data_IF_510377989645
#
_entry.id   IF_510377989645
#
_cell.length_a   1.000
_cell.length_b   1.000
_cell.length_c   1.000
_cell.angle_alpha   90.00
_cell.angle_beta   90.00
_cell.angle_gamma   90.00
#
_symmetry.space_group_name_H-M   'P 1'
#
loop_
_entity.id
_entity.type
_entity.pdbx_description
1 polymer ?
#
# COMPACT_ATOMS: atom_id res chain seq x y z
N UNK A 1 -106.98 39.04 17.92
CA UNK A 1 -105.76 38.73 18.44
C UNK A 1 -104.91 38.14 18.12
N UNK A 2 -104.65 37.99 16.96
CA UNK A 2 -103.84 37.05 16.05
C UNK A 2 -102.90 37.48 14.89
N UNK A 3 -101.75 37.03 14.71
CA UNK A 3 -101.25 36.79 12.93
C UNK A 3 -100.23 38.19 12.48
N UNK A 4 -99.51 38.50 13.53
CA UNK A 4 -98.57 39.14 12.92
C UNK A 4 -96.99 38.80 13.07
N UNK A 5 -96.69 37.87 14.19
CA UNK A 5 -95.29 37.46 14.66
C UNK A 5 -94.53 36.50 14.23
N UNK A 6 -95.03 35.82 13.24
CA UNK A 6 -94.06 34.27 12.89
C UNK A 6 -93.39 34.59 11.90
N UNK A 7 -93.22 36.09 10.94
CA UNK A 7 -92.83 36.54 9.31
C UNK A 7 -91.58 36.36 9.96
N UNK A 8 -91.01 37.16 11.20
CA UNK A 8 -89.65 38.26 11.49
C UNK A 8 -88.85 37.19 12.52
N UNK A 9 -89.25 35.82 12.86
CA UNK A 9 -88.58 34.88 13.54
C UNK A 9 -87.70 34.28 12.47
N UNK A 10 -88.87 33.70 11.77
CA UNK A 10 -88.26 33.01 10.44
C UNK A 10 -87.04 33.71 9.40
N UNK A 11 -87.25 34.68 9.04
CA UNK A 11 -85.71 35.64 8.76
C UNK A 11 -84.50 35.60 9.20
N UNK A 12 -85.09 36.22 10.79
CA UNK A 12 -83.89 36.31 11.49
C UNK A 12 -83.07 34.84 11.46
N UNK A 13 -83.77 33.97 11.33
CA UNK A 13 -82.98 32.44 11.78
C UNK A 13 -82.33 32.41 10.14
N UNK A 14 -83.28 32.42 9.14
CA UNK A 14 -82.44 32.13 8.07
C UNK A 14 -81.16 33.09 7.81
N UNK A 15 -81.54 34.19 7.64
CA UNK A 15 -80.38 35.06 7.99
C UNK A 15 -79.08 35.02 9.02
N UNK A 16 -78.90 34.44 9.90
CA UNK A 16 -78.08 34.18 11.03
C UNK A 16 -77.23 32.57 10.38
N UNK A 17 -78.54 31.51 9.80
CA UNK A 17 -77.69 30.36 9.44
C UNK A 17 -76.82 30.98 8.29
N UNK A 18 -77.57 31.43 7.07
CA UNK A 18 -76.90 31.63 5.89
C UNK A 18 -75.55 32.52 6.38
N UNK A 19 -75.14 33.95 7.38
CA UNK A 19 -74.35 34.11 7.51
C UNK A 19 -73.24 33.53 7.67
N UNK A 20 -73.62 32.63 9.03
CA UNK A 20 -72.35 31.35 9.55
C UNK A 20 -71.93 30.58 8.25
N UNK A 21 -72.91 30.07 7.57
CA UNK A 21 -72.44 29.09 6.29
C UNK A 21 -71.62 30.05 5.29
N UNK A 22 -72.06 31.56 4.91
CA UNK A 22 -70.99 31.69 4.09
C UNK A 22 -69.37 32.33 4.73
N UNK A 23 -69.56 32.24 5.76
CA UNK A 23 -68.20 32.58 6.81
C UNK A 23 -67.34 31.62 6.74
N UNK A 24 -68.03 30.45 7.09
CA UNK A 24 -67.40 29.08 7.07
C UNK A 24 -67.00 28.22 5.30
N UNK A 25 -67.84 29.02 4.75
CA UNK A 25 -67.20 28.80 3.40
C UNK A 25 -66.13 29.27 2.50
N UNK A 26 -65.62 30.51 3.57
CA UNK A 26 -65.17 31.23 2.54
C UNK A 26 -63.96 31.12 3.59
N UNK A 27 -63.80 30.29 4.60
CA UNK A 27 -62.61 29.92 5.16
C UNK A 27 -62.24 28.82 5.09
N UNK A 28 -62.85 28.03 4.59
CA UNK A 28 -63.05 26.83 3.97
C UNK A 28 -62.20 26.76 2.57
N UNK A 29 -62.52 27.55 1.90
CA UNK A 29 -61.82 28.04 0.77
C UNK A 29 -60.45 28.37 0.74
N UNK A 30 -60.31 29.36 1.61
CA UNK A 30 -58.83 30.08 2.12
C UNK A 30 -58.14 28.82 2.75
N UNK A 31 -58.42 27.82 3.38
CA UNK A 31 -58.14 26.81 3.92
C UNK A 31 -57.43 25.63 2.62
N UNK A 32 -58.32 25.02 1.71
CA UNK A 32 -58.03 24.92 0.30
C UNK A 32 -56.99 25.76 -0.70
N UNK A 33 -56.88 26.76 -0.73
CA UNK A 33 -55.81 27.54 -1.10
C UNK A 33 -54.47 27.73 -0.44
N UNK A 34 -54.83 27.11 0.52
CA UNK A 34 -53.02 27.31 1.68
C UNK A 34 -52.47 25.99 1.70
N UNK A 35 -53.86 24.60 1.62
CA UNK A 35 -53.28 23.65 1.49
C UNK A 35 -52.32 23.03 -0.08
N UNK A 36 -53.08 23.70 -1.22
CA UNK A 36 -52.71 23.75 -2.42
C UNK A 36 -51.66 24.42 -2.73
N UNK A 37 -51.22 25.55 -2.01
CA UNK A 37 -49.41 26.49 -1.82
C UNK A 37 -48.70 25.67 -1.47
N UNK A 38 -49.13 24.92 0.03
CA UNK A 38 -47.93 24.20 0.22
C UNK A 38 -47.54 23.12 -0.33
N UNK A 39 -48.70 21.79 -0.84
CA UNK A 39 -48.76 20.83 -1.83
C UNK A 39 -47.49 21.60 -2.85
N UNK A 40 -47.62 22.50 -3.59
CA UNK A 40 -46.89 22.84 -4.84
C UNK A 40 -45.54 23.34 -3.94
N UNK A 41 -45.16 23.97 -2.87
CA UNK A 41 -44.15 24.26 -2.36
C UNK A 41 -43.43 22.86 -1.97
N UNK A 42 -44.21 21.80 -1.62
CA UNK A 42 -43.36 20.62 -1.22
C UNK A 42 -43.07 20.03 -2.55
N UNK A 43 -44.02 20.11 -3.65
CA UNK A 43 -43.57 19.56 -4.86
C UNK A 43 -42.62 20.56 -5.60
N UNK A 44 -41.88 21.92 -5.72
CA UNK A 44 -40.82 22.36 -6.34
C UNK A 44 -39.62 22.37 -5.31
N UNK A 45 -40.07 22.03 -4.24
CA UNK A 45 -38.57 21.32 -3.19
C UNK A 45 -38.25 19.97 -3.62
N UNK A 46 -39.19 19.17 -3.63
CA UNK A 46 -39.08 17.19 -4.01
C UNK A 46 -38.22 17.77 -5.54
N UNK A 47 -38.86 18.41 -6.02
CA UNK A 47 -38.15 18.53 -7.98
C UNK A 47 -36.96 19.33 -7.97
N UNK A 48 -36.82 20.13 -7.01
CA UNK A 48 -35.23 20.92 -6.69
C UNK A 48 -34.32 19.77 -5.85
N UNK A 49 -34.65 18.98 -5.18
CA UNK A 49 -34.01 17.92 -4.91
C UNK A 49 -33.75 17.08 -5.67
N UNK A 50 -34.11 16.56 -6.65
CA UNK A 50 -33.88 15.57 -8.05
C UNK A 50 -33.00 16.14 -9.22
N UNK A 51 -33.59 17.56 -9.24
CA UNK A 51 -32.56 18.19 -10.35
C UNK A 51 -31.24 18.50 -9.69
N UNK A 52 -30.93 18.99 -8.02
CA UNK A 52 -29.49 18.72 -8.09
C UNK A 52 -29.16 17.33 -7.37
N UNK A 53 -29.67 16.48 -7.50
CA UNK A 53 -29.55 14.98 -7.35
C UNK A 53 -28.71 14.68 -9.25
N UNK A 54 -29.62 14.79 -9.65
CA UNK A 54 -29.24 14.64 -11.43
C UNK A 54 -28.10 15.37 -11.61
N UNK A 55 -27.53 16.75 -11.49
CA UNK A 55 -26.80 17.75 -11.57
C UNK A 55 -25.66 17.02 -10.89
N UNK A 56 -25.66 16.63 -9.29
CA UNK A 56 -24.49 16.24 -9.11
C UNK A 56 -23.88 14.84 -9.63
N UNK A 57 -25.17 13.98 -10.22
CA UNK A 57 -24.60 12.70 -10.35
C UNK A 57 -24.21 12.89 -12.32
N UNK A 58 -24.87 13.67 -12.97
CA UNK A 58 -24.27 14.33 -14.12
C UNK A 58 -22.49 14.80 -13.94
N UNK A 59 -22.47 15.59 -12.82
CA UNK A 59 -21.03 16.43 -12.93
C UNK A 59 -20.17 15.10 -12.38
N UNK A 60 -20.63 14.25 -11.53
CA UNK A 60 -19.90 13.07 -11.05
C UNK A 60 -19.37 12.19 -12.05
N UNK A 61 -20.34 11.63 -12.99
CA UNK A 61 -19.86 10.79 -14.07
C UNK A 61 -19.43 12.18 -15.62
N UNK A 62 -19.43 12.93 -15.41
CA UNK A 62 -18.87 13.93 -16.39
C UNK A 62 -16.99 13.96 -15.59
N UNK A 63 -17.06 14.04 -14.33
CA UNK A 63 -15.65 14.29 -14.01
C UNK A 63 -14.57 12.82 -13.82
N UNK A 64 -15.61 11.87 -13.76
CA UNK A 64 -14.67 10.15 -13.50
C UNK A 64 -14.52 9.81 -15.68
N UNK A 65 -15.44 10.04 -16.07
CA UNK A 65 -15.38 9.92 -17.35
C UNK A 65 -14.39 10.93 -18.41
N UNK A 66 -14.15 12.24 -18.43
CA UNK A 66 -12.86 12.88 -18.94
C UNK A 66 -12.02 12.65 -18.05
N UNK A 67 -11.28 11.26 -18.15
CA UNK A 67 -9.99 11.61 -17.90
C UNK A 67 -9.26 11.57 -18.95
N UNK A 68 -8.12 12.26 -19.47
CA UNK A 68 -7.03 12.71 -20.15
C UNK A 68 -5.19 11.93 -19.53
N UNK A 69 -4.83 11.15 -20.07
CA UNK A 69 -3.46 10.54 -19.85
C UNK A 69 -2.67 11.55 -20.61
N UNK A 70 -1.91 12.85 -19.83
CA UNK A 70 -1.14 13.43 -20.86
C UNK A 70 0.05 13.09 -20.50
N UNK A 71 0.85 12.26 -21.37
CA UNK A 71 2.27 12.15 -21.73
C UNK A 71 3.18 12.94 -22.17
N UNK A 72 3.75 13.86 -21.35
CA UNK A 72 5.17 14.45 -22.21
C UNK A 72 6.33 13.52 -21.69
N UNK A 73 7.11 13.61 -22.73
CA UNK A 73 8.31 13.33 -22.63
C UNK A 73 9.30 14.14 -22.44
N UNK A 74 9.32 14.62 -20.91
CA UNK A 74 10.65 15.93 -20.65
C UNK A 74 11.98 14.58 -20.46
N UNK A 75 12.75 15.22 -21.44
CA UNK A 75 13.89 14.65 -20.96
C UNK A 75 14.62 15.46 -20.20
N UNK A 76 14.70 15.23 -19.26
CA UNK A 76 15.14 15.79 -18.11
C UNK A 76 16.83 15.91 -18.05
N UNK A 77 17.72 17.07 -17.76
CA UNK A 77 18.96 17.07 -18.06
C UNK A 77 19.87 15.81 -16.77
N UNK A 78 18.99 15.95 -15.36
CA UNK A 78 19.38 15.35 -14.66
C UNK A 78 18.09 14.23 -13.96
N UNK A 79 18.33 13.29 -13.95
CA UNK A 79 17.31 12.41 -13.17
C UNK A 79 17.87 11.75 -11.49
N UNK A 80 17.56 11.81 -10.88
CA UNK A 80 17.38 10.72 -9.24
C UNK A 80 17.10 9.31 -9.63
N UNK A 81 18.27 8.66 -9.51
CA UNK A 81 18.40 7.10 -9.45
C UNK A 81 17.83 6.63 -7.99
N UNK A 82 16.75 5.60 -8.65
CA UNK A 82 16.03 4.93 -7.61
C UNK A 82 17.26 4.32 -6.81
N UNK A 83 16.19 3.89 -5.03
CA UNK A 83 17.34 3.18 -4.83
C UNK A 83 16.90 1.46 -4.67
N UNK A 84 18.26 0.68 -4.86
CA UNK A 84 18.12 -0.38 -5.71
C UNK A 84 18.03 -1.60 -4.09
N UNK A 85 17.33 -2.51 -3.84
CA UNK A 85 17.28 -3.59 -2.86
C UNK A 85 17.87 -4.74 -3.56
N UNK A 86 18.75 -5.29 -3.02
CA UNK A 86 19.48 -6.82 -3.52
C UNK A 86 19.13 -8.01 -2.61
N UNK A 87 18.82 -9.05 -2.98
CA UNK A 87 18.81 -10.07 -1.80
C UNK A 87 18.84 -11.79 -2.72
N UNK A 88 19.63 -12.55 -2.07
CA UNK A 88 19.67 -13.99 -2.49
C UNK A 88 18.47 -14.41 -2.03
N UNK A 89 17.80 -15.23 -2.90
CA UNK A 89 16.73 -16.02 -2.81
C UNK A 89 16.84 -17.00 -1.60
N UNK A 90 17.76 -17.72 -1.25
CA UNK A 90 18.15 -18.29 -0.06
C UNK A 90 18.46 -17.04 1.04
N UNK A 91 17.89 -17.95 2.55
CA UNK A 91 17.99 -17.07 3.60
C UNK A 91 19.42 -17.11 4.43
N UNK A 92 20.14 -18.34 4.33
CA UNK A 92 21.41 -18.53 4.74
C UNK A 92 22.31 -19.42 4.22
N UNK A 93 23.67 -19.02 4.36
CA UNK A 93 24.59 -19.99 3.59
C UNK A 93 24.95 -21.65 4.72
N UNK A 94 23.95 -22.33 4.03
CA UNK A 94 24.59 -23.82 4.41
C UNK A 94 26.09 -24.22 4.92
N UNK A 95 27.34 -23.64 4.57
CA UNK A 95 28.28 -24.10 4.80
C UNK A 95 29.14 -23.21 6.29
N UNK A 96 28.51 -21.61 6.01
CA UNK A 96 28.69 -20.92 7.59
C UNK A 96 27.78 -21.71 8.69
N UNK A 97 26.45 -21.79 8.58
CA UNK A 97 26.04 -22.77 9.70
C UNK A 97 26.40 -23.88 10.44
N UNK A 98 27.01 -24.34 9.35
CA UNK A 98 28.05 -26.01 9.87
C UNK A 98 29.20 -25.49 10.35
N UNK A 99 29.44 -24.03 10.22
CA UNK A 99 31.09 -23.90 10.55
C UNK A 99 30.72 -23.21 11.93
N UNK A 100 29.54 -23.14 12.48
CA UNK A 100 29.54 -22.67 13.84
C UNK A 100 29.56 -24.07 14.75
N UNK A 101 29.98 -24.10 15.90
CA UNK A 101 29.94 -25.29 16.38
C UNK A 101 29.48 -25.86 17.07
N UNK A 102 28.60 -25.12 17.52
CA UNK A 102 26.54 -25.57 18.26
C UNK A 102 25.58 -26.14 17.02
N UNK A 103 25.87 -26.16 15.81
CA UNK A 103 25.54 -26.34 14.93
C UNK A 103 25.73 -28.00 14.37
N UNK A 104 27.43 -27.80 14.08
CA UNK A 104 28.01 -28.74 13.34
C UNK A 104 27.65 -30.12 14.30
N UNK A 105 28.22 -30.00 15.79
CA UNK A 105 27.77 -31.38 16.06
C UNK A 105 26.15 -31.64 16.41
N UNK A 106 25.02 -30.84 16.24
CA UNK A 106 23.48 -31.22 15.93
C UNK A 106 23.88 -31.91 14.50
N UNK A 107 24.47 -31.62 13.55
CA UNK A 107 23.88 -31.86 12.45
C UNK A 107 24.50 -33.29 12.32
N UNK A 108 25.89 -33.60 12.38
CA UNK A 108 26.56 -34.95 12.69
C UNK A 108 25.92 -35.83 13.60
N UNK A 109 25.17 -35.63 14.55
CA UNK A 109 23.88 -36.49 15.29
C UNK A 109 22.47 -36.56 14.91
N UNK A 110 21.92 -35.62 13.76
CA UNK A 110 20.50 -36.04 13.32
C UNK A 110 20.22 -36.07 11.84
N UNK A 111 19.53 -37.06 11.88
CA UNK A 111 18.88 -37.43 10.44
C UNK A 111 17.42 -36.83 10.30
N UNK A 112 16.93 -35.77 11.44
CA UNK A 112 15.67 -35.61 11.14
C UNK A 112 15.18 -34.17 10.94
N UNK A 113 14.07 -33.88 10.20
CA UNK A 113 13.52 -32.72 9.86
C UNK A 113 13.11 -31.67 11.14
N UNK A 114 13.15 -32.31 12.11
CA UNK A 114 12.81 -31.25 13.62
C UNK A 114 14.09 -30.42 13.94
N UNK A 115 15.31 -31.07 13.43
CA UNK A 115 16.63 -30.27 13.91
C UNK A 115 17.17 -29.42 12.72
N UNK A 116 16.43 -29.49 11.36
CA UNK A 116 16.74 -28.81 10.58
C UNK A 116 16.26 -27.52 10.75
N UNK A 117 14.63 -27.71 10.73
CA UNK A 117 13.67 -26.44 11.38
C UNK A 117 14.10 -25.81 12.43
N UNK A 118 14.90 -26.31 13.27
CA UNK A 118 15.29 -25.50 14.61
C UNK A 118 16.49 -24.84 14.19
N UNK A 119 17.30 -25.10 13.47
CA UNK A 119 18.69 -24.62 12.94
C UNK A 119 18.07 -23.22 11.87
N UNK A 120 17.27 -23.54 11.04
CA UNK A 120 16.44 -22.46 10.12
C UNK A 120 15.86 -21.63 11.08
N UNK A 121 15.21 -21.79 12.03
CA UNK A 121 14.72 -21.06 12.79
C UNK A 121 15.56 -20.16 13.85
N UNK A 122 16.34 -20.85 13.94
CA UNK A 122 17.98 -19.77 14.91
C UNK A 122 17.66 -20.09 16.27
N UNK A 123 16.77 -21.01 16.53
CA UNK A 123 16.42 -21.56 18.00
C UNK A 123 17.43 -22.46 18.12
N UNK A 124 18.19 -22.07 19.53
CA UNK A 124 19.34 -22.72 20.34
C UNK A 124 18.58 -24.29 20.12
N UNK A 125 19.52 -25.45 19.32
CA UNK A 125 19.52 -26.90 19.15
C UNK A 125 19.70 -27.91 20.21
N UNK A 126 20.16 -26.91 21.31
CA UNK A 126 20.00 -26.97 23.32
C UNK A 126 18.30 -27.43 23.53
N UNK A 127 17.34 -26.60 23.04
CA UNK A 127 15.80 -26.74 22.97
C UNK A 127 15.23 -27.94 22.62
N UNK A 128 15.44 -28.79 21.68
CA UNK A 128 15.13 -29.76 21.37
C UNK A 128 14.81 -31.22 22.50
N UNK A 129 16.20 -31.27 23.61
CA UNK A 129 15.97 -32.05 24.33
C UNK A 129 14.84 -31.82 26.09
N UNK A 130 13.75 -30.79 25.63
CA UNK A 130 12.53 -30.68 26.50
C UNK A 130 11.45 -30.58 25.75
N UNK A 131 11.16 -31.94 25.20
CA UNK A 131 9.91 -32.54 24.51
C UNK A 131 8.59 -32.82 25.60
N UNK A 132 8.72 -32.06 26.82
CA UNK A 132 8.11 -32.33 28.03
C UNK A 132 7.37 -30.82 28.93
N UNK A 133 7.32 -29.87 28.29
CA UNK A 133 6.89 -28.95 29.38
C UNK A 133 6.33 -27.97 28.07
N UNK A 134 4.79 -28.03 28.72
CA UNK A 134 4.18 -27.03 28.33
C UNK A 134 4.10 -25.34 28.14
N UNK A 135 4.57 -25.20 26.66
CA UNK A 135 4.22 -23.28 26.63
C UNK A 135 4.48 -22.51 27.92
N UNK A 136 5.94 -22.84 28.17
CA UNK A 136 6.39 -21.14 28.71
C UNK A 136 6.57 -20.20 27.60
N UNK A 137 5.75 -19.51 27.80
CA UNK A 137 6.09 -18.03 26.87
C UNK A 137 8.20 -17.77 27.46
N UNK A 138 8.87 -17.78 26.67
CA UNK A 138 9.57 -17.09 26.78
C UNK A 138 9.54 -16.05 25.99
N UNK A 139 9.41 -14.39 26.20
CA UNK A 139 9.85 -13.37 25.64
C UNK A 139 10.71 -13.75 24.47
N UNK A 140 10.26 -13.58 23.23
CA UNK A 140 11.45 -13.49 22.31
C UNK A 140 11.73 -12.27 21.70
N UNK A 141 13.13 -12.38 21.92
CA UNK A 141 13.90 -11.41 21.82
C UNK A 141 15.03 -11.54 20.64
N UNK A 142 14.69 -10.72 19.57
CA UNK A 142 14.94 -10.95 18.15
C UNK A 142 16.34 -10.05 18.32
N UNK A 143 16.92 -9.23 18.74
CA UNK A 143 17.92 -8.51 18.62
C UNK A 143 19.33 -9.55 18.83
N UNK A 144 19.31 -10.65 19.94
CA UNK A 144 20.46 -11.50 19.71
C UNK A 144 20.80 -12.74 18.45
N UNK A 145 19.64 -12.90 18.42
CA UNK A 145 19.04 -13.76 16.59
C UNK A 145 19.45 -12.59 15.76
N UNK A 146 19.55 -11.95 15.58
CA UNK A 146 19.48 -10.94 14.41
C UNK A 146 20.88 -11.02 14.02
N UNK A 147 22.01 -10.65 15.71
CA UNK A 147 23.58 -10.63 15.09
C UNK A 147 23.86 -11.63 15.01
N UNK A 148 23.45 -13.19 15.44
CA UNK A 148 23.81 -14.32 14.75
C UNK A 148 23.64 -15.06 13.44
N UNK A 149 22.44 -14.27 12.85
CA UNK A 149 22.13 -14.37 11.10
C UNK A 149 22.75 -13.63 10.67
N UNK A 150 23.27 -12.07 10.85
CA UNK A 150 23.80 -11.44 9.91
C UNK A 150 24.94 -12.48 9.40
N UNK A 151 25.45 -12.78 10.97
CA UNK A 151 27.24 -13.53 10.18
C UNK A 151 26.63 -14.31 9.48
N UNK A 152 26.21 -15.56 9.40
CA UNK A 152 25.91 -16.70 8.56
C UNK A 152 25.28 -16.45 7.22
N UNK A 153 24.47 -15.14 7.16
CA UNK A 153 23.98 -15.32 5.68
C UNK A 153 24.83 -14.24 5.15
N UNK A 154 24.45 -14.85 3.62
CA UNK A 154 25.74 -13.59 2.73
C UNK A 154 26.19 -12.39 3.09
N UNK A 155 27.09 -11.93 2.98
CA UNK A 155 27.79 -10.82 3.08
C UNK A 155 28.31 -10.19 1.79
N UNK A 156 28.05 -8.91 1.48
CA UNK A 156 27.60 -7.55 0.20
C UNK A 156 28.95 -8.20 -0.48
N UNK A 157 30.16 -8.51 -0.53
CA UNK A 157 31.25 -8.71 -1.17
C UNK A 157 31.43 -10.22 -1.62
N UNK A 158 29.99 -11.46 -0.96
CA UNK A 158 30.33 -12.76 -1.15
C UNK A 158 28.74 -12.68 -2.61
N UNK A 159 28.33 -11.97 -2.47
CA UNK A 159 27.25 -11.76 -3.22
C UNK A 159 27.54 -11.23 -4.51
N UNK A 160 28.22 -9.69 -4.45
CA UNK A 160 28.17 -8.92 -5.43
C UNK A 160 29.62 -8.46 -5.96
N UNK A 161 29.97 -9.00 -7.14
CA UNK A 161 31.54 -9.67 -7.51
C UNK A 161 31.66 -8.28 -8.10
N UNK A 162 30.89 -7.65 -8.94
CA UNK A 162 31.44 -6.42 -9.43
C UNK A 162 30.05 -5.15 -9.48
N UNK A 163 30.37 -3.87 -9.48
CA UNK A 163 29.50 -3.10 -9.43
C UNK A 163 30.14 -1.49 -10.02
N UNK A 164 29.17 -1.23 -11.10
CA UNK A 164 29.47 -0.19 -11.56
C UNK A 164 27.77 0.82 -11.78
N UNK A 165 28.37 2.26 -11.45
CA UNK A 165 27.23 2.84 -11.94
C UNK A 165 27.46 4.46 -12.93
N UNK A 166 26.84 4.62 -13.95
CA UNK A 166 27.34 5.75 -14.51
C UNK A 166 29.15 5.58 -15.38
N UNK A 167 28.90 4.11 -15.44
CA UNK A 167 30.62 3.87 -15.55
C UNK A 167 31.74 3.76 -14.53
N UNK A 168 31.15 4.32 -13.64
CA UNK A 168 32.00 4.19 -12.18
C UNK A 168 31.86 3.14 -11.29
N UNK A 169 33.15 2.30 -11.16
CA UNK A 169 33.39 1.44 -10.05
C UNK A 169 31.99 1.93 -8.99
N UNK A 170 31.56 1.61 -8.11
CA UNK A 170 30.56 1.05 -6.94
C UNK A 170 31.86 0.90 -6.09
N UNK A 171 31.69 1.00 -4.74
CA UNK A 171 31.79 0.89 -3.56
C UNK A 171 30.72 0.19 -3.10
N UNK A 172 31.30 -1.06 -2.35
CA UNK A 172 30.39 -2.08 -2.00
C UNK A 172 29.83 -1.80 -0.44
N UNK A 173 30.85 -1.05 0.23
CA UNK A 173 30.66 0.16 1.55
C UNK A 173 29.60 0.73 1.88
N UNK A 174 29.18 1.36 0.40
CA UNK A 174 28.15 2.13 0.61
C UNK A 174 26.78 1.77 0.52
N UNK A 175 27.11 0.03 0.34
CA UNK A 175 25.54 -0.48 0.19
C UNK A 175 25.06 -0.33 1.40
N UNK A 176 23.78 -0.35 1.80
CA UNK A 176 23.17 -0.14 2.85
C UNK A 176 22.27 -1.43 3.16
N UNK A 177 23.07 -2.22 4.35
CA UNK A 177 22.74 -3.54 4.68
C UNK A 177 21.21 -3.32 5.59
N UNK A 178 20.29 -4.26 5.27
CA UNK A 178 19.07 -4.55 6.12
C UNK A 178 18.41 -6.50 6.17
N UNK A 179 17.80 -6.73 6.96
CA UNK A 179 17.46 -7.98 7.47
C UNK A 179 16.01 -8.28 6.15
N UNK A 180 16.28 -9.21 6.02
CA UNK A 180 14.73 -10.00 6.01
C UNK A 180 14.59 -11.25 6.45
N UNK A 181 13.71 -11.80 6.89
CA UNK A 181 13.19 -13.09 7.71
C UNK A 181 13.17 -13.85 6.83
N UNK A 182 13.40 -13.78 5.62
CA UNK A 182 13.03 -15.33 4.45
C UNK A 182 14.65 -15.20 3.53
N UNK A 183 14.99 -13.75 3.32
CA UNK A 183 16.26 -14.05 2.68
C UNK A 183 17.42 -13.46 3.03
N UNK A 184 17.49 -13.27 4.16
CA UNK A 184 18.61 -13.08 5.11
C UNK A 184 19.03 -11.70 4.81
N UNK A 185 20.38 -11.18 5.12
CA UNK A 185 21.37 -10.32 4.44
C UNK A 185 20.84 -9.86 2.84
N UNK A 186 20.13 -8.14 3.12
CA UNK A 186 20.12 -7.64 2.00
C UNK A 186 21.21 -6.33 1.55
N UNK A 187 20.99 -5.99 0.58
CA UNK A 187 21.65 -4.94 0.01
C UNK A 187 21.40 -3.80 -0.46
N UNK A 188 20.98 -2.37 -0.12
CA UNK A 188 20.44 -1.49 -0.33
C UNK A 188 21.58 -0.84 -1.53
N UNK A 189 21.48 -0.23 -2.77
CA UNK A 189 22.36 0.58 -3.75
C UNK A 189 21.10 2.25 -3.52
N UNK A 190 22.73 3.06 -3.03
CA UNK A 190 21.78 4.49 -3.48
C UNK A 190 21.09 4.79 -2.37
N UNK A 191 21.31 4.28 -1.30
CA UNK A 191 20.05 4.64 -0.28
C UNK A 191 21.27 5.79 0.56
N UNK A 192 20.50 7.25 0.62
CA UNK A 192 21.38 8.20 1.36
C UNK A 192 21.45 7.83 2.87
N UNK A 193 22.21 7.65 4.10
CA UNK A 193 22.26 8.24 5.39
C UNK A 193 22.01 9.37 5.60
N UNK A 194 21.43 9.91 6.94
CA UNK A 194 20.99 11.42 7.45
C UNK A 194 22.00 12.10 7.32
N UNK A 195 23.18 11.61 6.81
CA UNK A 195 24.70 12.58 7.12
C UNK A 195 25.65 12.85 5.63
N UNK A 196 24.51 11.93 4.60
CA UNK A 196 25.40 12.28 3.15
C UNK A 196 24.13 12.19 1.92
N UNK A 197 24.25 13.54 2.24
CA UNK A 197 23.17 13.79 1.18
C UNK A 197 23.42 13.82 0.11
N UNK A 198 24.01 13.54 -0.69
CA UNK A 198 24.35 13.10 -2.12
C UNK A 198 23.63 11.60 -2.95
N UNK A 199 22.40 12.03 -3.36
CA UNK A 199 21.69 11.17 -3.86
C UNK A 199 22.59 10.94 -5.34
N UNK A 200 22.45 9.95 -5.79
CA UNK A 200 23.11 9.61 -7.66
C UNK A 200 21.88 9.87 -8.30
N UNK A 201 22.65 10.78 -9.48
CA UNK A 201 22.18 11.54 -10.92
C UNK A 201 22.44 10.91 -12.15
N UNK A 202 21.18 10.84 -12.71
CA UNK A 202 22.26 10.10 -14.32
C UNK A 202 20.94 10.96 -15.13
N UNK A 203 22.41 11.63 -16.17
CA UNK A 203 21.45 12.41 -17.02
C UNK A 203 21.62 12.03 -18.61
N UNK A 204 22.12 10.39 -18.13
CA UNK A 204 21.89 9.83 -19.98
C UNK A 204 21.10 8.40 -19.45
N UNK A 205 20.10 8.21 -20.63
CA UNK A 205 19.67 6.83 -20.58
C UNK A 205 21.07 5.49 -20.84
N UNK A 206 20.17 4.52 -20.89
CA UNK A 206 21.35 3.47 -21.16
C UNK A 206 21.87 2.59 -20.72
N UNK A 207 22.33 1.10 -20.52
CA UNK A 207 23.00 0.17 -19.77
C UNK A 207 23.91 0.71 -19.12
N UNK A 208 25.43 1.58 -19.83
CA UNK A 208 26.09 2.01 -19.02
C UNK A 208 25.91 3.05 -18.37
N UNK A 209 24.97 4.14 -18.26
CA UNK A 209 24.50 5.04 -17.31
C UNK A 209 23.85 4.69 -16.38
N UNK A 210 23.38 3.25 -15.94
CA UNK A 210 22.69 2.78 -14.92
C UNK A 210 23.17 1.91 -14.07
N UNK A 211 22.48 1.10 -13.78
CA UNK A 211 23.44 0.48 -12.14
C UNK A 211 23.70 -1.29 -12.99
N UNK A 212 24.70 -0.87 -12.90
CA UNK A 212 25.59 -2.46 -13.77
C UNK A 212 26.14 -3.16 -12.64
N UNK A 213 25.48 -4.80 -12.07
CA UNK A 213 26.34 -5.86 -11.10
C UNK A 213 26.13 -6.92 -11.58
N UNK A 214 27.30 -7.88 -11.21
CA UNK A 214 27.83 -9.36 -11.16
C UNK A 214 27.20 -9.78 -10.01
N UNK A 215 26.57 -10.58 -9.72
CA UNK A 215 26.35 -11.18 -8.62
C UNK A 215 26.44 -12.78 -8.29
N UNK A 216 27.10 -13.09 -7.39
CA UNK A 216 27.65 -14.55 -7.33
C UNK A 216 26.30 -14.83 -6.48
N UNK A 217 25.46 -15.81 -6.99
CA UNK A 217 24.28 -16.44 -6.03
C UNK A 217 25.03 -17.87 -5.49
N UNK A 218 25.82 -18.12 -5.51
CA UNK A 218 26.53 -19.52 -4.75
C UNK A 218 25.59 -20.44 -4.35
N UNK A 219 25.07 -21.32 -5.77
CA UNK A 219 24.04 -22.33 -5.71
C UNK A 219 24.11 -23.39 -4.81
N UNK A 220 25.74 -23.86 -4.84
CA UNK A 220 26.40 -24.92 -3.97
C UNK A 220 26.03 -24.29 -2.52
N UNK A 221 26.07 -23.51 -2.04
CA UNK A 221 25.63 -22.96 -0.37
C UNK A 221 24.21 -22.81 0.05
N UNK A 222 23.51 -23.39 -1.15
CA UNK A 222 21.59 -23.84 -0.59
C UNK A 222 21.44 -24.85 -0.23
N UNK A 223 20.09 -24.72 0.73
CA UNK A 223 19.58 -25.88 1.27
C UNK A 223 19.17 -26.97 0.47
N UNK A 224 19.34 -27.95 0.94
CA UNK A 224 18.85 -29.10 0.17
C UNK A 224 17.15 -29.24 -0.01
N UNK A 225 16.51 -28.18 0.44
CA UNK A 225 15.28 -27.92 0.51
C UNK A 225 14.56 -26.70 -0.38
N UNK A 226 15.92 -26.20 -0.68
CA UNK A 226 15.27 -24.89 -1.29
C UNK A 226 15.01 -25.22 -2.96
N UNK A 227 13.98 -24.81 -3.40
CA UNK A 227 13.60 -24.98 -4.53
C UNK A 227 13.76 -23.83 -5.60
N UNK A 228 13.94 -22.88 -5.39
CA UNK A 228 14.46 -22.17 -6.33
C UNK A 228 15.91 -21.16 -6.10
N UNK A 229 16.62 -20.83 -7.02
CA UNK A 229 18.09 -20.00 -7.68
C UNK A 229 18.18 -19.13 -7.97
N UNK A 230 18.81 -17.88 -7.31
CA UNK A 230 19.07 -16.71 -8.00
C UNK A 230 19.16 -15.49 -6.95
N UNK A 231 18.67 -14.40 -7.36
CA UNK A 231 18.63 -13.35 -6.59
C UNK A 231 17.18 -12.34 -6.69
N UNK A 232 16.72 -11.30 -6.11
CA UNK A 232 15.48 -10.51 -6.05
C UNK A 232 15.93 -9.53 -6.19
N UNK A 233 15.47 -8.63 -6.80
CA UNK A 233 15.61 -7.10 -6.87
C UNK A 233 14.65 -6.53 -7.16
N UNK A 234 14.58 -5.26 -6.09
CA UNK A 234 13.68 -4.24 -5.68
C UNK A 234 13.71 -2.92 -6.08
N UNK A 235 13.08 -2.63 -6.80
CA UNK A 235 13.17 -0.80 -7.08
C UNK A 235 12.03 0.16 -6.35
N UNK A 236 12.75 0.59 -5.56
CA UNK A 236 12.24 1.63 -4.64
C UNK A 236 12.61 3.24 -4.69
N UNK A 237 11.45 3.90 -4.36
CA UNK A 237 11.42 5.27 -3.99
C UNK A 237 12.58 5.33 -2.90
N UNK A 238 13.11 6.59 -2.69
CA UNK A 238 14.60 7.11 -1.61
C UNK A 238 13.67 7.18 -0.29
N UNK A 239 12.22 8.16 -0.15
CA UNK A 239 11.15 8.23 0.47
C UNK A 239 11.05 6.88 1.72
N UNK A 240 11.13 5.18 1.19
CA UNK A 240 10.05 4.57 1.55
C UNK A 240 11.69 3.36 1.60
N UNK A 241 11.29 2.35 2.35
CA UNK A 241 12.26 1.39 3.00
C UNK A 241 11.69 0.09 1.66
N UNK A 242 12.66 -0.53 1.47
CA UNK A 242 12.22 -1.62 0.48
C UNK A 242 11.29 -2.22 1.05
N UNK A 243 10.53 -3.78 0.04
CA UNK A 243 9.90 -4.36 0.98
C UNK A 243 10.32 -5.57 1.21
N UNK A 244 10.55 -5.98 2.61
CA UNK A 244 11.25 -7.20 2.81
C UNK A 244 11.12 -8.89 1.98
N UNK A 245 10.11 -8.93 1.75
CA UNK A 245 9.57 -10.14 1.89
C UNK A 245 8.88 -10.52 0.22
N UNK A 246 7.95 -9.53 0.34
CA UNK A 246 6.99 -9.81 -0.99
C UNK A 246 6.77 -9.46 -2.38
N UNK A 247 7.65 -7.88 -2.44
CA UNK A 247 8.05 -7.82 -4.10
C UNK A 247 9.02 -7.87 -4.40
N UNK A 248 9.29 -7.39 -5.71
CA UNK A 248 10.81 -7.41 -6.37
C UNK A 248 10.35 -8.62 -7.59
N UNK A 249 11.53 -8.85 -8.15
CA UNK A 249 11.63 -9.36 -9.57
C UNK A 249 12.39 -10.62 -8.81
N UNK A 250 12.58 -11.33 -9.50
CA UNK A 250 13.43 -12.37 -9.41
C UNK A 250 14.17 -12.81 -11.07
N UNK A 251 15.59 -12.85 -10.39
CA UNK A 251 16.37 -12.59 -11.45
C UNK A 251 17.51 -14.44 -11.30
N UNK A 252 17.34 -15.09 -12.54
CA UNK A 252 17.68 -16.31 -12.54
C UNK A 252 19.28 -15.97 -13.36
N UNK A 253 20.07 -16.86 -12.47
CA UNK A 253 21.43 -17.20 -12.39
C UNK A 253 21.64 -17.38 -14.41
N UNK A 254 22.52 -17.43 -14.76
CA UNK A 254 23.27 -17.26 -16.12
C UNK A 254 23.09 -16.79 -17.11
N UNK A 255 22.00 -16.04 -17.18
CA UNK A 255 21.26 -14.95 -17.64
C UNK A 255 22.27 -13.11 -17.47
N UNK A 256 22.44 -12.39 -18.32
CA UNK A 256 22.18 -11.33 -18.18
C UNK A 256 20.32 -10.74 -17.84
N UNK A 257 20.21 -10.01 -17.16
CA UNK A 257 18.94 -9.46 -16.73
C UNK A 257 18.81 -8.13 -17.03
N UNK A 258 17.84 -7.34 -17.69
CA UNK A 258 17.75 -5.45 -17.76
C UNK A 258 16.56 -5.31 -17.49
N UNK A 259 16.82 -4.55 -16.29
CA UNK A 259 15.56 -3.84 -16.13
C UNK A 259 15.30 -2.64 -16.37
N UNK A 260 14.46 -2.09 -17.41
CA UNK A 260 14.33 -0.41 -17.66
C UNK A 260 12.92 0.01 -16.57
N UNK A 261 13.28 1.43 -16.49
CA UNK A 261 12.81 2.13 -15.48
C UNK A 261 11.89 3.43 -16.21
N UNK A 262 10.73 3.92 -15.74
CA UNK A 262 10.08 5.02 -16.45
C UNK A 262 9.81 5.88 -15.11
N UNK A 263 10.22 7.21 -14.94
CA UNK A 263 10.05 7.17 -13.36
C UNK A 263 9.40 8.50 -13.18
N UNK A 264 8.11 8.39 -13.66
CA UNK A 264 6.97 9.81 -13.49
C UNK A 264 5.94 9.30 -13.96
N UNK A 265 4.43 8.76 -12.68
CA UNK A 265 3.02 8.91 -12.95
C UNK A 265 2.21 9.54 -11.57
N UNK A 266 1.43 10.78 -12.51
CA UNK A 266 0.81 11.57 -10.92
C UNK A 266 -0.39 11.19 -11.33
N UNK A 267 -1.44 11.03 -10.47
CA UNK A 267 -2.11 10.78 -10.37
C UNK A 267 -3.82 11.89 -9.84
N UNK A 268 -4.36 11.97 -10.19
CA UNK A 268 -4.96 12.88 -9.47
C UNK A 268 -6.15 12.30 -8.45
N UNK A 269 -6.71 13.06 -7.65
CA UNK A 269 -7.33 12.94 -6.25
C UNK A 269 -8.72 12.40 -6.24
N UNK A 270 -9.69 12.18 -5.58
CA UNK A 270 -10.85 11.72 -5.61
C UNK A 270 -11.42 13.14 -6.14
N UNK A 271 -12.81 13.57 -6.90
CA UNK A 271 -13.15 12.53 -7.43
C UNK A 271 -13.17 11.46 -8.75
N UNK A 272 -12.01 11.27 -9.23
CA UNK A 272 -11.24 11.10 -10.25
C UNK A 272 -11.36 9.33 -9.92
N UNK A 273 -11.49 8.52 -10.97
CA UNK A 273 -11.70 7.00 -10.85
C UNK A 273 -10.51 6.28 -9.89
N UNK A 274 -9.85 6.55 -10.30
CA UNK A 274 -8.61 5.72 -9.48
C UNK A 274 -8.46 6.19 -7.88
N UNK A 275 -9.10 7.06 -7.57
CA UNK A 275 -9.63 7.05 -6.15
C UNK A 275 -8.29 7.74 -4.89
N UNK A 276 -7.14 7.98 -6.17
CA UNK A 276 -6.20 8.48 -5.20
C UNK A 276 -6.33 9.47 -3.95
N UNK A 277 -5.81 8.91 -2.78
CA UNK A 277 -5.74 9.93 -1.56
C UNK A 277 -4.97 10.84 -1.24
N UNK A 278 -4.55 12.09 -1.35
CA UNK A 278 -3.37 12.87 -0.70
C UNK A 278 -3.01 12.37 0.97
N UNK A 279 -2.24 11.55 1.23
CA UNK A 279 -1.95 11.30 2.72
C UNK A 279 -1.32 12.98 3.26
N UNK A 280 -2.48 13.42 3.65
CA UNK A 280 -1.47 14.72 4.69
C UNK A 280 -1.11 14.23 5.90
N UNK A 281 0.36 14.24 6.35
CA UNK A 281 1.24 13.89 7.14
C UNK A 281 0.72 13.99 8.46
N UNK A 282 1.38 12.90 8.96
CA UNK A 282 0.96 12.46 10.67
C UNK A 282 1.63 13.04 11.25
#
# INVERSE_FOLDING_TARGET
MELEDLSSIKNRKKNNTIQTSESCKDKMESILELEEEENKLQQRKQENVYTNAGYREAVTHFVKTMQTVNRTYEGYSFEECKDVALKTINESCLRKILDLEECRDAWNEIVDDSCLMAIMNFTDCGDLGEMGSPYRQRSFSLEPKLKKRTVVSYQANELIKECSFNGESCSIKDLKLFQSLRYGNCFTFNKAESNSSRRLMTSKTGYRSGLHMTLDVRSRDYLPTSHTIGARVIVHPSSSDPDRENLGINISPGFETSVSLQSHISRLEYPYQDRCARLRNW
#
